data_IF_710857964137
#
_entry.id   IF_710857964137
#
_cell.length_a   1.000
_cell.length_b   1.000
_cell.length_c   1.000
_cell.angle_alpha   90.00
_cell.angle_beta   90.00
_cell.angle_gamma   90.00
#
_symmetry.space_group_name_H-M   'P 1'
#
loop_
_entity.id
_entity.type
_entity.pdbx_description
1 polymer ?
#
# COMPACT_ATOMS: atom_id res chain seq x y z
N UNK A 1 -46.48 16.49 -38.38
CA UNK A 1 -45.70 17.28 -37.73
C UNK A 1 -44.35 16.09 -36.68
N UNK A 2 -42.97 16.58 -37.10
CA UNK A 2 -42.11 15.59 -37.23
C UNK A 2 -41.27 16.16 -35.65
N UNK A 3 -41.12 15.41 -34.42
CA UNK A 3 -40.77 16.73 -33.59
C UNK A 3 -38.84 16.03 -33.20
N UNK A 4 -37.95 16.31 -33.79
CA UNK A 4 -37.05 15.90 -33.54
C UNK A 4 -36.15 16.56 -32.31
N UNK A 5 -36.11 15.58 -31.31
CA UNK A 5 -35.23 15.09 -30.03
C UNK A 5 -34.34 15.45 -30.18
N UNK A 6 -33.54 16.63 -29.89
CA UNK A 6 -31.55 16.99 -30.11
C UNK A 6 -31.48 16.79 -28.65
N UNK A 7 -30.75 15.14 -28.95
CA UNK A 7 -29.95 15.11 -27.62
C UNK A 7 -29.01 15.53 -27.90
N UNK A 8 -28.05 16.65 -26.54
CA UNK A 8 -26.86 17.08 -26.55
C UNK A 8 -26.22 16.28 -25.87
N UNK A 9 -24.61 15.71 -26.49
CA UNK A 9 -23.86 15.07 -25.38
C UNK A 9 -23.00 15.57 -25.16
N UNK A 10 -23.36 15.98 -23.72
CA UNK A 10 -22.05 16.99 -22.98
C UNK A 10 -20.86 15.73 -23.10
N UNK A 11 -19.66 15.60 -23.59
CA UNK A 11 -18.32 14.97 -23.63
C UNK A 11 -17.84 15.86 -22.51
N UNK A 12 -17.87 15.67 -20.90
CA UNK A 12 -16.85 15.82 -19.78
C UNK A 12 -15.45 15.57 -20.20
N UNK A 13 -14.73 16.40 -20.48
CA UNK A 13 -13.38 16.20 -20.78
C UNK A 13 -12.84 15.94 -19.40
N UNK A 14 -12.32 14.51 -19.06
CA UNK A 14 -11.46 14.46 -17.67
C UNK A 14 -10.39 15.13 -18.06
N UNK A 15 -9.94 16.31 -17.12
CA UNK A 15 -9.04 16.99 -17.26
C UNK A 15 -7.92 16.25 -16.15
N UNK A 16 -7.05 15.65 -17.14
CA UNK A 16 -6.35 14.41 -16.62
C UNK A 16 -5.25 15.39 -15.79
N UNK A 17 -5.14 15.33 -14.28
CA UNK A 17 -4.47 15.76 -13.13
C UNK A 17 -3.20 15.45 -13.34
N UNK A 18 -2.03 16.18 -13.51
CA UNK A 18 -0.71 16.02 -13.74
C UNK A 18 -0.40 15.21 -12.36
N UNK A 19 0.29 14.00 -12.76
CA UNK A 19 0.86 13.30 -11.00
C UNK A 19 1.54 14.07 -10.48
N UNK A 20 1.10 14.06 -8.97
CA UNK A 20 1.60 14.60 -7.99
C UNK A 20 3.09 13.97 -7.49
N UNK A 21 4.43 14.67 -7.80
CA UNK A 21 5.33 13.80 -7.15
C UNK A 21 5.44 14.43 -5.63
N UNK A 22 6.23 13.41 -5.23
CA UNK A 22 6.54 13.43 -3.42
C UNK A 22 7.38 14.76 -2.95
N UNK A 23 7.47 15.95 -1.96
CA UNK A 23 8.29 15.99 -2.14
C UNK A 23 9.45 15.25 -1.18
N UNK A 24 10.70 15.81 -2.14
CA UNK A 24 11.94 14.94 -1.53
C UNK A 24 12.47 15.21 0.04
N UNK A 25 13.16 14.49 0.89
CA UNK A 25 13.41 14.82 2.13
C UNK A 25 14.55 16.03 1.99
N UNK A 26 14.67 17.46 2.77
CA UNK A 26 15.56 18.10 2.55
C UNK A 26 17.03 18.03 3.34
N UNK A 27 17.60 17.41 2.57
CA UNK A 27 19.03 17.46 3.92
C UNK A 27 20.34 16.58 2.55
N UNK A 28 21.54 16.32 3.29
CA UNK A 28 22.36 15.13 2.74
C UNK A 28 21.98 14.01 2.90
N UNK A 29 21.83 13.16 1.87
CA UNK A 29 22.00 12.04 1.92
C UNK A 29 22.87 11.10 2.80
N UNK A 30 22.35 9.86 3.31
CA UNK A 30 23.89 9.36 4.28
C UNK A 30 24.88 8.99 3.48
N UNK A 31 26.25 9.19 4.08
CA UNK A 31 27.38 8.52 3.37
C UNK A 31 27.02 7.48 2.60
N UNK A 32 27.60 6.99 1.26
CA UNK A 32 27.17 5.62 0.24
C UNK A 32 25.96 5.47 -0.43
N UNK A 33 24.94 6.55 -0.17
CA UNK A 33 23.62 6.46 -0.95
C UNK A 33 24.11 7.33 -1.76
N UNK A 34 23.45 6.41 -2.81
CA UNK A 34 23.80 6.99 -4.68
C UNK A 34 22.19 7.81 -4.98
N UNK A 35 22.38 8.93 -4.85
CA UNK A 35 21.38 9.78 -4.96
C UNK A 35 20.74 9.59 -6.38
N UNK A 36 21.31 9.45 -7.49
CA UNK A 36 20.95 9.55 -8.50
C UNK A 36 20.32 7.50 -9.10
N UNK A 37 20.27 6.73 -8.01
CA UNK A 37 19.39 5.90 -8.01
C UNK A 37 18.04 5.95 -7.24
N UNK A 38 17.76 7.28 -7.16
CA UNK A 38 16.72 7.37 -6.04
C UNK A 38 15.60 7.76 -7.16
N UNK A 39 14.98 6.86 -7.23
CA UNK A 39 13.29 7.51 -8.48
C UNK A 39 11.92 7.10 -7.50
N UNK A 40 11.84 8.53 -7.04
CA UNK A 40 9.85 8.51 -6.52
C UNK A 40 9.37 8.36 -7.19
N UNK A 41 8.26 7.59 -7.00
CA UNK A 41 7.24 7.61 -7.88
C UNK A 41 6.04 8.62 -7.64
N UNK A 42 4.87 8.96 -8.07
CA UNK A 42 3.98 9.77 -7.98
C UNK A 42 2.89 9.49 -6.66
N UNK A 43 2.65 10.78 -6.04
CA UNK A 43 1.72 10.13 -4.52
C UNK A 43 0.55 9.32 -5.32
N UNK A 44 0.28 8.29 -4.74
CA UNK A 44 -1.43 7.85 -4.94
C UNK A 44 -0.81 5.78 -6.27
N UNK A 45 0.47 6.39 -6.32
CA UNK A 45 1.05 5.14 -7.18
C UNK A 45 0.34 3.64 -6.79
N UNK A 46 0.83 3.86 -5.58
CA UNK A 46 0.63 2.10 -4.51
C UNK A 46 -0.42 2.36 -3.97
N UNK A 47 -1.32 2.11 -3.21
CA UNK A 47 -2.37 1.76 -2.25
C UNK A 47 -1.92 1.45 -1.03
N UNK A 48 -1.71 2.65 -0.42
CA UNK A 48 -1.37 2.41 1.40
C UNK A 48 -1.54 1.29 2.02
N UNK A 49 -1.41 0.04 2.44
CA UNK A 49 -1.32 -1.04 3.08
C UNK A 49 -1.48 -0.72 4.82
N UNK A 50 -2.66 -0.10 5.46
CA UNK A 50 -2.24 0.28 6.97
C UNK A 50 -3.18 -1.09 7.76
N UNK A 51 -2.26 -1.83 8.40
CA UNK A 51 -2.48 -2.97 9.58
C UNK A 51 -3.71 -2.24 10.69
N UNK A 52 -4.87 -2.48 10.49
CA UNK A 52 -5.53 -2.04 11.89
C UNK A 52 -5.78 -3.19 12.37
N UNK A 53 -6.05 -4.18 12.41
CA UNK A 53 -6.40 -5.38 12.48
C UNK A 53 -5.69 -6.63 12.36
N UNK A 54 -5.81 -7.78 13.30
CA UNK A 54 -5.00 -9.05 13.19
C UNK A 54 -5.96 -9.97 14.08
N UNK A 55 -5.84 -11.14 13.76
CA UNK A 55 -6.73 -11.85 14.40
C UNK A 55 -4.98 -13.24 14.32
N UNK A 56 -5.38 -13.64 16.16
CA UNK A 56 -3.88 -14.72 16.35
C UNK A 56 -4.22 -15.83 14.99
N UNK A 57 -3.01 -16.29 14.82
CA UNK A 57 -2.30 -17.33 13.60
C UNK A 57 -3.49 -18.56 13.60
N UNK A 58 -3.38 -19.03 14.69
CA UNK A 58 -4.11 -20.37 15.34
C UNK A 58 -5.81 -20.11 14.66
N UNK A 59 -6.34 -19.02 15.28
CA UNK A 59 -7.35 -18.97 15.09
C UNK A 59 -8.00 -18.84 13.48
N UNK A 60 -6.95 -17.94 12.62
CA UNK A 60 -6.97 -17.78 10.94
C UNK A 60 -7.06 -19.46 10.51
N UNK A 61 -5.97 -20.61 10.87
CA UNK A 61 -5.92 -21.64 10.41
C UNK A 61 -7.17 -22.54 10.64
N UNK A 62 -7.75 -22.55 12.01
CA UNK A 62 -8.68 -23.20 12.40
C UNK A 62 -9.79 -22.72 11.61
N UNK A 63 -10.24 -21.44 11.11
CA UNK A 63 -11.24 -20.98 10.63
C UNK A 63 -10.88 -20.90 9.34
N UNK A 64 -9.72 -21.52 8.73
CA UNK A 64 -9.42 -21.77 6.90
C UNK A 64 -9.10 -20.41 6.27
N UNK A 65 -9.06 -19.27 7.43
CA UNK A 65 -9.07 -18.02 6.53
C UNK A 65 -7.61 -17.96 5.81
N UNK A 66 -6.88 -18.75 6.20
CA UNK A 66 -5.20 -19.06 5.81
C UNK A 66 -5.01 -20.42 6.17
N UNK A 67 -4.24 -21.06 4.56
CA UNK A 67 -4.52 -22.44 4.56
C UNK A 67 -2.73 -22.91 5.09
N UNK A 68 -2.79 -24.05 5.53
CA UNK A 68 -1.67 -24.48 6.33
C UNK A 68 -0.22 -24.28 5.40
N UNK A 69 0.07 -24.12 4.59
CA UNK A 69 0.84 -24.26 3.15
C UNK A 69 1.16 -22.44 3.06
N UNK A 70 0.73 -21.94 3.00
CA UNK A 70 0.77 -20.46 2.98
C UNK A 70 1.94 -19.69 3.55
N UNK A 71 2.44 -19.39 2.57
CA UNK A 71 3.86 -18.62 2.71
C UNK A 71 3.91 -17.18 3.48
N UNK A 72 4.54 -16.88 4.83
CA UNK A 72 4.53 -15.76 5.12
C UNK A 72 5.18 -15.30 5.44
N UNK A 73 5.37 -13.76 5.56
CA UNK A 73 6.61 -13.04 6.21
C UNK A 73 6.27 -13.12 8.26
N UNK A 74 7.15 -12.74 8.68
CA UNK A 74 7.30 -12.75 10.25
C UNK A 74 7.90 -11.53 10.13
N UNK A 75 7.86 -11.01 11.24
CA UNK A 75 8.31 -9.66 11.61
C UNK A 75 8.21 -9.44 13.13
N UNK A 76 9.04 -9.08 14.02
CA UNK A 76 8.91 -8.23 15.49
C UNK A 76 8.46 -7.40 15.21
N UNK A 77 7.45 -6.99 16.24
CA UNK A 77 6.61 -5.37 16.73
C UNK A 77 7.16 -5.76 18.19
N UNK A 78 7.04 -4.08 18.64
CA UNK A 78 6.46 -4.33 20.07
C UNK A 78 5.37 -4.46 20.66
N UNK A 79 4.89 -5.07 19.83
CA UNK A 79 3.48 -6.27 20.42
C UNK A 79 3.79 -7.67 20.34
N UNK A 80 5.26 -8.54 19.87
CA UNK A 80 5.56 -9.61 19.79
C UNK A 80 5.31 -9.67 17.83
N UNK A 81 5.58 -11.06 17.85
CA UNK A 81 5.48 -11.51 16.28
C UNK A 81 4.16 -11.09 15.48
N UNK A 82 3.77 -10.79 14.18
CA UNK A 82 3.06 -10.26 13.33
C UNK A 82 4.08 -10.77 11.99
N UNK A 83 2.66 -11.76 11.45
CA UNK A 83 2.27 -12.64 10.55
C UNK A 83 2.36 -12.01 9.17
N UNK A 84 2.78 -11.78 8.34
CA UNK A 84 2.19 -11.40 6.97
C UNK A 84 1.76 -12.28 5.81
N UNK A 85 0.98 -12.58 5.13
CA UNK A 85 0.53 -12.95 4.35
C UNK A 85 1.66 -12.68 2.85
N UNK A 86 2.39 -13.47 2.34
CA UNK A 86 3.55 -13.47 1.10
C UNK A 86 2.54 -12.42 -0.04
N UNK A 87 1.67 -13.34 -0.33
CA UNK A 87 0.88 -12.73 -1.67
C UNK A 87 0.40 -11.33 -1.23
N UNK A 88 -0.07 -11.17 -0.25
CA UNK A 88 -0.87 -9.44 0.08
C UNK A 88 0.40 -8.50 -0.09
N UNK A 89 1.94 -8.63 0.69
CA UNK A 89 2.79 -8.28 0.47
C UNK A 89 3.51 -8.26 -0.97
N UNK A 90 3.15 -9.15 -1.91
CA UNK A 90 3.64 -8.84 -3.07
C UNK A 90 2.72 -8.06 -3.92
N UNK A 91 1.43 -7.74 -3.41
CA UNK A 91 0.34 -7.18 -3.94
C UNK A 91 0.84 -5.24 -3.49
N UNK A 92 0.84 -5.44 -2.30
CA UNK A 92 1.44 -4.32 -1.67
C UNK A 92 2.37 -3.45 -1.60
N UNK A 93 3.44 -4.08 -1.60
CA UNK A 93 5.03 -3.91 -1.42
C UNK A 93 5.37 -3.84 0.14
N UNK A 94 4.68 -2.65 0.77
CA UNK A 94 4.83 -2.15 1.78
C UNK A 94 3.61 -2.11 2.60
N UNK A 95 4.17 -2.66 4.19
CA UNK A 95 2.65 -2.98 5.05
C UNK A 95 3.44 -2.14 6.14
N UNK A 96 2.16 -0.89 6.82
CA UNK A 96 2.71 -0.14 8.06
C UNK A 96 1.47 -0.40 9.10
N UNK A 97 1.79 -0.60 10.49
CA UNK A 97 1.15 -0.11 11.04
C UNK A 97 1.43 0.65 12.71
N UNK A 98 0.36 0.55 13.75
CA UNK A 98 1.23 0.49 14.93
C UNK A 98 1.38 -0.64 15.85
N UNK A 99 2.30 -1.31 16.82
CA UNK A 99 1.86 -2.11 17.62
C UNK A 99 2.44 -1.27 19.29
N UNK A 100 1.97 -1.36 20.49
CA UNK A 100 2.26 -0.34 21.58
C UNK A 100 2.61 0.89 21.32
N UNK A 101 2.16 1.72 20.74
CA UNK A 101 2.38 3.38 20.52
C UNK A 101 3.80 3.56 19.71
N UNK A 102 4.51 2.19 19.26
CA UNK A 102 5.53 2.09 18.38
C UNK A 102 4.97 1.88 16.96
N UNK A 103 5.24 3.10 16.10
CA UNK A 103 4.59 2.60 14.44
C UNK A 103 5.96 1.81 13.89
N UNK A 104 5.35 0.65 13.10
CA UNK A 104 6.31 -0.51 12.12
C UNK A 104 5.94 -0.22 10.68
N UNK A 105 7.02 -0.87 10.42
CA UNK A 105 6.60 -1.08 8.18
C UNK A 105 7.54 -1.85 7.77
N UNK A 106 7.04 -3.02 6.95
CA UNK A 106 7.53 -4.28 6.22
C UNK A 106 7.57 -3.81 4.73
N UNK A 107 8.92 -3.94 4.44
CA UNK A 107 8.93 -4.02 3.23
C UNK A 107 9.26 -5.15 2.56
N UNK A 108 8.74 -5.12 1.41
CA UNK A 108 8.75 -6.84 0.39
C UNK A 108 9.07 -6.52 -1.10
#
# INVERSE_FOLDING_TARGET
>A
MSRYCFVTVFAAAALAQSPVMPELPKGPAKPGFDIARFAPTAVGTFETFYVKETDPLKKALDEGKVAADTRVLVIETAAGRLVLITDQMTYHHIAQGRARNKDWMATF
#
